data_IF_890997644123
#
_entry.id   IF_890997644123
#
_cell.length_a   1.000
_cell.length_b   1.000
_cell.length_c   1.000
_cell.angle_alpha   90.00
_cell.angle_beta   90.00
_cell.angle_gamma   90.00
#
_symmetry.space_group_name_H-M   'P 1'
#
loop_
_entity.id
_entity.type
_entity.pdbx_description
1 polymer ?
#
# COMPACT_ATOMS: atom_id res chain seq x y z
N UNK A 1 -20.47 19.04 8.12
CA UNK A 1 -18.89 19.34 8.50
C UNK A 1 -17.86 19.12 7.27
N UNK A 2 -18.12 18.44 6.21
CA UNK A 2 -17.65 18.74 4.88
C UNK A 2 -16.85 20.13 4.46
N UNK A 3 -17.71 21.04 4.48
CA UNK A 3 -17.74 22.22 3.78
C UNK A 3 -16.67 23.22 4.56
N UNK A 4 -16.86 23.05 5.69
CA UNK A 4 -15.59 23.73 7.05
C UNK A 4 -14.39 22.89 6.56
N UNK A 5 -14.22 21.75 6.30
CA UNK A 5 -12.98 20.88 6.26
C UNK A 5 -12.51 21.51 4.84
N UNK A 6 -13.15 21.91 4.08
CA UNK A 6 -12.42 22.51 2.76
C UNK A 6 -12.31 23.95 2.70
N UNK A 7 -12.95 24.19 3.26
CA UNK A 7 -12.51 26.10 3.60
C UNK A 7 -11.41 26.13 4.69
N UNK A 8 -10.97 25.19 5.43
CA UNK A 8 -9.61 25.48 6.37
C UNK A 8 -8.53 24.87 5.28
N UNK A 9 -8.58 24.07 4.55
CA UNK A 9 -7.32 23.42 3.55
C UNK A 9 -7.51 24.49 2.59
N UNK A 10 -8.26 25.30 1.87
CA UNK A 10 -8.06 26.52 0.95
C UNK A 10 -7.58 27.35 1.57
N UNK A 11 -7.84 28.03 3.00
CA UNK A 11 -7.66 29.01 3.99
C UNK A 11 -5.88 28.27 4.11
N UNK A 12 -5.43 27.08 4.39
CA UNK A 12 -4.44 26.69 4.80
C UNK A 12 -3.31 27.02 4.01
N UNK A 13 -3.90 26.69 2.68
CA UNK A 13 -3.03 26.78 1.24
C UNK A 13 -2.67 28.56 0.74
N UNK A 14 -3.77 28.82 1.13
CA UNK A 14 -3.46 30.52 0.38
C UNK A 14 -2.80 30.81 1.92
N UNK A 15 -2.60 30.52 3.17
CA UNK A 15 -1.64 30.74 4.14
C UNK A 15 -0.13 30.39 3.61
N UNK A 16 0.01 28.92 3.57
CA UNK A 16 1.10 28.64 2.66
C UNK A 16 1.81 29.55 2.12
N UNK A 17 1.43 29.53 0.74
CA UNK A 17 1.54 30.79 -0.75
C UNK A 17 1.55 31.95 -0.09
N UNK A 18 1.15 31.96 0.66
CA UNK A 18 1.33 34.06 1.02
C UNK A 18 2.94 34.09 2.34
N UNK A 19 3.30 33.00 3.14
CA UNK A 19 4.10 32.79 3.67
C UNK A 19 4.95 32.70 2.86
N UNK A 20 5.15 31.46 1.86
CA UNK A 20 6.22 31.16 0.66
C UNK A 20 6.72 32.45 -0.37
N UNK A 21 5.59 33.54 -0.56
CA UNK A 21 6.11 34.49 -1.37
C UNK A 21 6.61 35.62 -0.64
N UNK A 22 6.39 35.80 0.72
CA UNK A 22 6.63 37.02 1.71
C UNK A 22 7.93 36.06 2.17
N UNK A 23 8.66 34.71 2.05
CA UNK A 23 10.00 34.47 2.54
C UNK A 23 10.63 35.07 1.81
N UNK A 24 11.92 35.83 2.22
CA UNK A 24 12.61 36.44 2.03
C UNK A 24 14.06 35.48 1.24
N UNK A 25 14.30 35.53 -0.07
CA UNK A 25 15.58 34.57 -0.46
C UNK A 25 17.11 34.60 0.35
N UNK A 26 17.45 33.39 0.37
CA UNK A 26 19.10 34.05 1.11
C UNK A 26 20.06 34.55 0.04
N UNK A 27 20.61 35.62 0.44
CA UNK A 27 22.01 35.60 -0.42
C UNK A 27 22.32 35.05 -1.72
N UNK A 28 22.34 33.31 -0.83
CA UNK A 28 23.36 32.17 -1.44
C UNK A 28 22.31 31.55 -2.59
N UNK A 29 20.67 31.83 -2.76
CA UNK A 29 19.83 31.23 -3.30
C UNK A 29 19.19 31.97 -4.45
N UNK A 30 19.58 33.71 -3.87
CA UNK A 30 19.68 34.89 -5.27
C UNK A 30 21.05 34.73 -6.05
N UNK A 31 22.24 34.56 -5.39
CA UNK A 31 23.46 34.57 -6.69
C UNK A 31 23.28 33.46 -7.15
N UNK A 32 22.39 32.08 -7.13
CA UNK A 32 22.39 30.77 -7.50
C UNK A 32 21.67 31.32 -8.98
N UNK A 33 20.32 31.95 -8.57
CA UNK A 33 19.72 32.55 -9.45
C UNK A 33 19.75 33.26 -10.62
N UNK A 34 20.82 34.22 -10.44
CA UNK A 34 21.36 35.35 -11.36
C UNK A 34 22.16 34.40 -12.01
N UNK A 35 23.28 33.35 -11.29
CA UNK A 35 24.44 32.61 -12.21
C UNK A 35 23.42 31.73 -13.46
N UNK A 36 22.28 31.51 -12.63
CA UNK A 36 21.32 29.84 -13.79
C UNK A 36 20.78 30.70 -14.91
N UNK A 37 20.02 32.23 -14.37
CA UNK A 37 19.57 33.00 -15.79
C UNK A 37 20.53 33.58 -16.56
N UNK A 38 21.83 33.98 -15.98
CA UNK A 38 22.95 34.46 -17.02
C UNK A 38 23.39 33.37 -17.81
N UNK A 39 23.67 32.09 -16.95
CA UNK A 39 24.62 30.85 -18.36
C UNK A 39 23.20 30.25 -19.25
N UNK A 40 22.11 30.60 -18.96
CA UNK A 40 20.75 30.18 -19.72
C UNK A 40 20.81 31.35 -21.08
N UNK A 41 21.05 32.35 -20.73
CA UNK A 41 20.63 33.97 -21.33
C UNK A 41 22.51 33.42 -22.80
N UNK A 42 21.73 33.14 -24.13
CA UNK A 42 22.55 33.56 -24.87
C UNK A 42 23.15 34.98 -24.74
N UNK A 43 24.11 35.38 -25.40
CA UNK A 43 24.35 36.99 -25.24
C UNK A 43 23.78 37.33 -26.96
N UNK A 44 23.47 38.51 -26.03
CA UNK A 44 23.10 39.45 -27.43
C UNK A 44 23.72 40.09 -28.25
N UNK A 45 22.80 40.89 -29.60
CA UNK A 45 24.24 41.40 -30.47
C UNK A 45 24.12 42.84 -29.74
N UNK A 46 23.86 43.16 -28.58
CA UNK A 46 24.52 44.48 -27.99
C UNK A 46 25.83 44.38 -27.31
N UNK A 47 26.38 43.13 -27.56
CA UNK A 47 27.87 43.18 -26.27
C UNK A 47 28.42 42.80 -27.81
N UNK A 48 29.10 43.98 -27.64
CA UNK A 48 30.37 44.25 -28.49
C UNK A 48 31.44 42.65 -28.57
N UNK A 49 31.75 41.78 -27.80
CA UNK A 49 31.97 40.60 -27.77
C UNK A 49 31.60 39.91 -29.42
N UNK A 50 30.37 39.54 -29.06
CA UNK A 50 29.66 38.91 -30.07
C UNK A 50 29.50 39.60 -31.61
N UNK A 51 29.44 41.00 -31.52
CA UNK A 51 29.57 41.75 -32.94
C UNK A 51 31.00 41.59 -33.46
N UNK A 52 32.19 41.47 -32.62
CA UNK A 52 33.00 41.43 -33.15
C UNK A 52 33.52 39.90 -33.72
N UNK A 53 33.10 38.65 -33.07
CA UNK A 53 33.25 37.43 -33.32
C UNK A 53 32.36 37.37 -34.66
N UNK A 54 30.98 37.37 -34.76
CA UNK A 54 30.01 37.88 -35.84
C UNK A 54 31.28 38.59 -37.10
N UNK A 55 32.05 39.94 -37.39
CA UNK A 55 32.94 40.36 -37.79
C UNK A 55 34.24 39.39 -38.76
N UNK A 56 34.16 38.46 -38.01
CA UNK A 56 35.72 37.09 -37.92
C UNK A 56 34.56 35.80 -38.32
N UNK A 57 33.20 35.85 -38.40
CA UNK A 57 32.35 35.17 -39.27
C UNK A 57 31.78 34.15 -38.60
N UNK A 58 31.95 34.58 -37.22
CA UNK A 58 31.09 33.13 -36.21
C UNK A 58 29.54 33.76 -36.28
N UNK A 59 28.98 32.45 -36.89
CA UNK A 59 27.48 32.42 -36.30
C UNK A 59 26.55 32.08 -35.30
N UNK A 60 26.05 32.69 -34.97
CA UNK A 60 25.13 32.01 -33.83
C UNK A 60 24.72 30.76 -33.55
N UNK A 61 25.38 30.09 -32.60
CA UNK A 61 24.79 28.58 -32.42
C UNK A 61 26.03 28.27 -33.47
N UNK A 62 26.91 28.18 -34.05
CA UNK A 62 28.14 27.59 -34.58
C UNK A 62 29.26 27.14 -33.77
N UNK A 63 29.93 26.14 -33.44
CA UNK A 63 30.78 25.61 -32.34
C UNK A 63 32.58 25.92 -33.30
N UNK A 64 33.06 26.42 -32.66
CA UNK A 64 34.65 27.71 -32.96
C UNK A 64 35.25 26.06 -33.27
N UNK A 65 36.67 26.80 -34.19
CA UNK A 65 37.40 25.65 -34.98
C UNK A 65 37.33 25.65 -36.48
N UNK A 66 38.38 25.17 -37.03
CA UNK A 66 38.79 25.34 -38.29
C UNK A 66 37.43 24.40 -39.03
N UNK A 67 36.78 23.10 -38.05
CA UNK A 67 36.44 22.57 -38.80
C UNK A 67 34.88 22.24 -38.22
N UNK A 68 34.82 23.50 -36.74
CA UNK A 68 33.52 23.44 -36.06
C UNK A 68 33.15 22.26 -35.13
N UNK A 69 34.15 21.54 -34.79
CA UNK A 69 33.98 21.00 -34.09
C UNK A 69 34.24 21.14 -32.07
N UNK A 70 34.15 22.59 -32.25
CA UNK A 70 34.36 22.99 -30.46
C UNK A 70 33.43 22.47 -29.96
N UNK A 71 33.28 22.94 -28.79
CA UNK A 71 32.00 23.34 -27.89
C UNK A 71 31.01 24.64 -27.97
N UNK A 72 29.71 24.46 -28.23
CA UNK A 72 29.03 25.26 -28.37
C UNK A 72 28.64 25.65 -27.24
N UNK A 73 28.11 24.78 -25.75
CA UNK A 73 27.60 24.69 -24.71
C UNK A 73 28.74 25.19 -23.66
N UNK A 74 29.03 26.08 -22.93
CA UNK A 74 29.74 26.48 -22.15
C UNK A 74 29.80 24.98 -20.77
N UNK A 75 31.22 25.15 -20.14
CA UNK A 75 31.65 23.79 -19.78
C UNK A 75 30.52 23.84 -18.41
N UNK A 76 30.16 22.93 -17.60
CA UNK A 76 28.82 23.34 -16.50
C UNK A 76 29.96 23.48 -15.62
N UNK A 77 29.32 24.09 -14.75
CA UNK A 77 30.01 24.77 -13.56
C UNK A 77 29.39 23.93 -11.97
N UNK A 78 30.52 23.04 -11.66
CA UNK A 78 30.07 22.53 -10.21
C UNK A 78 30.18 23.52 -9.22
N UNK A 79 29.80 24.11 -8.53
CA UNK A 79 30.10 25.15 -6.97
C UNK A 79 30.03 24.28 -6.03
N UNK A 80 30.75 23.45 -5.32
CA UNK A 80 30.74 23.67 -3.67
C UNK A 80 30.07 24.53 -2.72
N UNK A 81 29.23 24.14 -2.41
CA UNK A 81 28.26 25.59 -1.55
C UNK A 81 28.36 24.13 0.18
N UNK A 82 29.28 23.92 0.59
CA UNK A 82 29.06 22.67 1.79
C UNK A 82 30.20 22.67 1.85
N UNK A 83 30.84 22.37 3.36
CA UNK A 83 31.88 22.58 3.95
C UNK A 83 32.68 20.75 3.44
N UNK A 84 32.00 20.41 3.53
CA UNK A 84 31.93 18.21 3.32
C UNK A 84 32.96 18.07 2.30
N UNK A 85 33.45 16.84 2.79
CA UNK A 85 35.03 16.84 2.05
C UNK A 85 34.45 16.17 0.57
N UNK A 86 35.28 15.91 -0.68
CA UNK A 86 35.22 15.49 -1.64
C UNK A 86 34.73 13.98 -1.38
N UNK A 87 33.32 13.33 -1.74
CA UNK A 87 32.82 12.31 -1.79
C UNK A 87 31.82 11.86 -1.28
N UNK A 88 31.41 12.91 0.27
CA UNK A 88 30.59 13.60 1.16
C UNK A 88 29.18 13.11 0.50
N UNK A 89 28.83 14.12 -0.12
CA UNK A 89 27.59 13.98 -0.72
C UNK A 89 26.39 12.49 -1.36
N UNK A 90 27.63 11.42 -1.90
CA UNK A 90 27.52 10.63 -2.38
C UNK A 90 26.96 9.63 -0.99
N UNK A 91 27.74 9.24 0.22
CA UNK A 91 27.45 9.07 1.60
C UNK A 91 26.00 9.71 2.17
N UNK A 92 25.94 10.40 1.86
CA UNK A 92 25.09 11.46 2.24
C UNK A 92 23.64 10.92 1.53
N UNK A 93 23.46 10.93 0.24
CA UNK A 93 22.57 10.24 -0.81
C UNK A 93 22.30 8.89 -0.35
N UNK A 94 23.00 8.01 -0.43
CA UNK A 94 23.02 6.64 0.49
C UNK A 94 22.11 6.30 1.46
N UNK A 95 22.82 7.04 2.58
CA UNK A 95 22.29 7.08 3.91
C UNK A 95 20.44 8.00 3.89
N UNK A 96 20.18 8.89 2.89
CA UNK A 96 18.83 9.74 2.57
C UNK A 96 17.85 8.44 1.82
N UNK A 97 18.24 7.69 1.16
CA UNK A 97 18.04 6.89 0.29
C UNK A 97 17.08 5.51 1.17
N UNK A 98 18.42 4.90 2.16
CA UNK A 98 17.85 4.03 3.06
C UNK A 98 16.94 4.38 3.83
N UNK A 99 16.80 5.93 4.50
CA UNK A 99 16.25 6.18 5.26
C UNK A 99 14.87 6.60 4.55
N UNK A 100 14.67 6.91 3.67
CA UNK A 100 13.28 6.75 2.65
C UNK A 100 12.58 4.99 2.94
N UNK A 101 13.91 4.23 2.38
CA UNK A 101 13.28 3.34 2.00
C UNK A 101 12.69 2.39 3.15
N UNK A 102 13.82 2.58 4.88
CA UNK A 102 12.71 2.15 5.78
C UNK A 102 11.63 2.56 6.22
N UNK A 103 11.32 4.14 5.94
CA UNK A 103 10.20 4.84 6.40
C UNK A 103 9.10 3.99 5.07
N UNK A 104 9.04 3.50 3.63
CA UNK A 104 8.20 2.79 3.38
C UNK A 104 8.09 1.28 3.64
N UNK A 105 9.00 0.95 4.13
CA UNK A 105 8.57 -0.55 4.58
C UNK A 105 8.10 -0.45 5.65
N UNK A 106 8.01 0.55 6.85
CA UNK A 106 7.59 0.75 8.39
C UNK A 106 6.06 1.00 7.95
N UNK A 107 5.89 1.95 6.52
CA UNK A 107 4.25 2.39 6.42
C UNK A 107 3.76 0.72 6.08
N UNK A 108 4.16 0.15 5.21
CA UNK A 108 3.73 -1.26 4.41
C UNK A 108 3.45 -1.87 6.03
N UNK A 109 4.67 -2.44 6.85
CA UNK A 109 4.03 -3.48 8.02
C UNK A 109 2.80 -2.61 8.92
N UNK A 110 2.92 -1.11 8.67
CA UNK A 110 1.54 -0.58 9.73
C UNK A 110 0.47 -1.18 8.68
N UNK A 111 0.52 -0.88 7.72
CA UNK A 111 -0.88 -0.79 6.66
C UNK A 111 -1.24 -2.66 6.89
N UNK A 112 -0.25 -3.14 6.96
CA UNK A 112 -0.52 -4.87 7.01
C UNK A 112 -0.86 -5.31 8.09
N UNK A 113 -0.29 -5.00 9.33
CA UNK A 113 -0.64 -5.06 10.52
C UNK A 113 -2.06 -4.25 10.98
N UNK A 114 -2.22 -3.38 10.21
CA UNK A 114 -3.80 -3.15 10.26
C UNK A 114 -5.02 -3.62 9.97
N UNK A 115 -4.46 -4.25 8.43
CA UNK A 115 -5.37 -5.12 7.51
C UNK A 115 -5.64 -6.65 8.54
N UNK A 116 -4.31 -7.14 8.77
CA UNK A 116 -4.62 -8.57 9.99
C UNK A 116 -5.23 -8.07 11.15
N UNK A 117 -5.55 -7.13 11.86
CA UNK A 117 -6.06 -6.60 13.08
C UNK A 117 -7.71 -6.89 12.85
N UNK A 118 -7.90 -5.96 11.42
CA UNK A 118 -9.25 -5.61 11.01
C UNK A 118 -10.02 -7.38 10.85
N UNK A 119 -9.19 -8.18 9.73
CA UNK A 119 -9.46 -9.40 9.42
C UNK A 119 -10.01 -10.30 10.76
N UNK A 120 -8.74 -10.12 11.77
CA UNK A 120 -9.05 -11.21 12.77
C UNK A 120 -10.38 -10.46 13.55
N UNK A 121 -10.84 -9.18 13.62
CA UNK A 121 -11.71 -9.04 14.50
C UNK A 121 -13.26 -9.38 13.56
N UNK A 122 -13.18 -9.09 12.50
CA UNK A 122 -14.06 -9.81 11.45
C UNK A 122 -14.51 -11.24 11.64
N UNK A 123 -13.61 -11.86 11.57
CA UNK A 123 -13.33 -13.44 12.11
C UNK A 123 -14.04 -13.57 13.73
N UNK A 124 -13.40 -12.93 14.03
CA UNK A 124 -13.98 -13.44 15.62
C UNK A 124 -15.67 -12.84 15.77
N UNK A 125 -15.76 -12.18 15.14
CA UNK A 125 -17.91 -11.74 15.20
C UNK A 125 -18.48 -12.71 14.34
N UNK A 126 -17.92 -13.07 13.36
CA UNK A 126 -18.41 -14.48 12.65
C UNK A 126 -18.50 -15.86 13.12
N UNK A 127 -17.35 -16.22 13.80
CA UNK A 127 -17.37 -17.40 14.74
C UNK A 127 -18.49 -17.16 15.81
N UNK A 128 -18.26 -15.98 16.84
CA UNK A 128 -19.31 -15.65 17.21
C UNK A 128 -20.77 -16.16 17.25
N UNK A 129 -21.20 -15.32 15.87
CA UNK A 129 -22.27 -15.51 15.66
C UNK A 129 -23.09 -16.86 14.85
N UNK A 130 -21.82 -17.85 14.60
CA UNK A 130 -22.40 -19.58 14.15
C UNK A 130 -22.19 -20.04 15.91
N UNK A 131 -21.50 -19.48 16.69
CA UNK A 131 -21.80 -20.67 17.72
C UNK A 131 -23.23 -20.06 18.45
N UNK A 132 -23.72 -18.65 18.66
CA UNK A 132 -25.33 -18.73 18.94
C UNK A 132 -26.22 -19.25 18.29
N UNK A 133 -25.72 -19.51 16.91
CA UNK A 133 -26.79 -19.96 16.15
C UNK A 133 -26.84 -21.46 16.35
N UNK A 134 -25.68 -22.51 16.68
CA UNK A 134 -25.58 -23.72 16.87
C UNK A 134 -26.14 -24.06 18.40
N UNK A 135 -25.71 -22.68 19.22
CA UNK A 135 -26.33 -23.15 20.34
C UNK A 135 -28.32 -22.80 20.47
N UNK A 136 -28.73 -21.92 19.85
CA UNK A 136 -30.46 -21.75 19.35
C UNK A 136 -30.83 -22.79 18.81
N UNK A 137 -30.02 -23.37 17.53
CA UNK A 137 -30.57 -24.79 17.18
C UNK A 137 -30.78 -26.05 18.20
N UNK A 138 -29.37 -26.30 19.16
CA UNK A 138 -29.75 -26.92 20.33
C UNK A 138 -30.65 -27.02 20.85
N UNK A 139 -31.15 -25.93 21.45
CA UNK A 139 -32.44 -25.67 22.30
C UNK A 139 -33.02 -25.82 21.86
N UNK A 140 -33.20 -25.33 20.39
CA UNK A 140 -34.61 -25.78 19.68
C UNK A 140 -35.04 -26.95 19.76
N UNK A 141 -33.89 -27.87 19.50
CA UNK A 141 -34.42 -29.43 18.90
C UNK A 141 -34.37 -30.13 20.76
N UNK A 142 -33.65 -29.89 21.67
CA UNK A 142 -34.23 -29.90 22.96
C UNK A 142 -35.04 -29.85 23.63
N UNK A 143 -36.18 -28.69 23.37
CA UNK A 143 -37.25 -28.22 23.84
C UNK A 143 -38.40 -29.60 22.61
N UNK A 144 -37.83 -29.58 21.23
CA UNK A 144 -38.75 -30.22 20.75
C UNK A 144 -38.98 -32.04 20.88
N UNK A 145 -37.78 -32.29 21.24
CA UNK A 145 -37.44 -33.57 21.78
C UNK A 145 -38.38 -33.73 23.06
N UNK A 146 -38.19 -32.89 24.53
CA UNK A 146 -39.07 -32.91 25.67
C UNK A 146 -40.51 -33.08 25.40
N UNK A 147 -40.80 -32.23 24.06
CA UNK A 147 -42.27 -31.96 24.17
C UNK A 147 -42.88 -32.88 23.06
N UNK A 148 -42.62 -33.66 22.70
CA UNK A 148 -42.70 -35.03 22.11
C UNK A 148 -42.67 -35.79 23.09
N UNK A 149 -41.67 -36.25 24.35
CA UNK A 149 -41.28 -36.96 25.26
C UNK A 149 -42.76 -37.25 26.30
N UNK A 150 -42.95 -35.63 26.24
CA UNK A 150 -44.21 -35.29 27.42
C UNK A 150 -45.69 -35.46 26.62
N UNK A 151 -45.71 -35.40 25.28
CA UNK A 151 -46.74 -36.13 24.71
C UNK A 151 -46.94 -37.65 24.67
N UNK A 152 -46.12 -38.05 24.20
CA UNK A 152 -45.66 -39.61 24.34
C UNK A 152 -46.39 -40.27 25.85
N UNK A 153 -45.63 -39.46 26.84
CA UNK A 153 -45.54 -40.09 28.00
C UNK A 153 -47.24 -39.78 28.89
N UNK A 154 -47.99 -38.44 27.88
CA UNK A 154 -49.07 -38.29 28.35
C UNK A 154 -50.69 -39.43 27.58
N UNK A 155 -50.01 -39.79 26.36
CA UNK A 155 -50.80 -40.82 25.28
C UNK A 155 -50.99 -42.21 25.98
N UNK A 156 -50.48 -42.64 27.29
CA UNK A 156 -50.26 -43.85 27.41
C UNK A 156 -49.46 -44.70 26.59
N UNK A 157 -48.69 -44.58 25.98
CA UNK A 157 -48.11 -45.51 25.62
C UNK A 157 -46.92 -46.13 26.01
N UNK A 158 -47.35 -47.05 26.65
CA UNK A 158 -46.49 -47.79 27.70
C UNK A 158 -45.73 -49.05 26.75
N UNK A 159 -44.30 -48.91 26.66
CA UNK A 159 -42.85 -49.25 26.38
C UNK A 159 -43.61 -50.70 26.38
N UNK A 160 -44.24 -51.69 25.24
CA UNK A 160 -44.71 -52.63 24.98
C UNK A 160 -44.10 -52.72 23.46
N UNK A 161 -42.66 -52.79 23.43
CA UNK A 161 -42.44 -54.03 22.42
C UNK A 161 -40.23 -53.53 22.13
N UNK A 162 -39.67 -53.87 23.11
CA UNK A 162 -38.63 -54.24 23.09
C UNK A 162 -37.55 -55.05 22.35
N UNK A 163 -38.46 -55.99 21.59
CA UNK A 163 -37.66 -57.14 21.46
C UNK A 163 -37.65 -57.11 19.57
N UNK A 164 -38.54 -56.50 19.18
CA UNK A 164 -37.99 -56.52 17.36
C UNK A 164 -37.78 -54.90 16.93
N UNK A 165 -36.85 -53.98 17.51
CA UNK A 165 -36.07 -53.12 16.72
C UNK A 165 -34.33 -53.12 16.89
N UNK A 166 -34.05 -54.20 17.69
CA UNK A 166 -32.93 -54.25 17.89
C UNK A 166 -32.20 -55.08 17.01
N UNK A 167 -32.55 -55.59 15.84
CA UNK A 167 -31.84 -56.39 14.74
C UNK A 167 -32.37 -55.56 13.17
N UNK A 168 -32.56 -54.51 13.06
CA UNK A 168 -32.86 -53.46 11.46
C UNK A 168 -31.70 -52.86 11.49
N UNK A 169 -31.02 -52.30 13.07
CA UNK A 169 -30.76 -51.10 12.61
C UNK A 169 -28.48 -51.10 12.83
N UNK A 170 -28.87 -52.85 13.10
CA UNK A 170 -27.40 -53.74 12.89
C UNK A 170 -27.04 -54.07 11.57
N UNK A 171 -28.15 -54.43 10.83
CA UNK A 171 -27.76 -54.95 9.44
C UNK A 171 -27.86 -53.78 8.62
N UNK A 172 -28.51 -52.58 8.30
CA UNK A 172 -28.01 -51.64 7.42
C UNK A 172 -26.44 -51.39 7.71
N UNK A 173 -26.19 -50.98 9.58
CA UNK A 173 -24.90 -50.36 9.79
C UNK A 173 -23.44 -51.60 9.02
N UNK A 174 -24.12 -53.22 9.42
CA UNK A 174 -22.98 -54.17 9.02
C UNK A 174 -22.51 -53.96 7.11
N UNK A 175 -23.66 -53.32 6.98
CA UNK A 175 -23.95 -53.70 5.48
C UNK A 175 -23.02 -52.28 4.50
N UNK A 176 -23.24 -51.22 4.99
CA UNK A 176 -22.42 -50.61 4.81
C UNK A 176 -21.10 -49.92 5.16
N UNK A 177 -20.74 -50.87 6.64
CA UNK A 177 -19.37 -51.08 6.59
C UNK A 177 -18.49 -51.85 5.63
N UNK A 178 -19.35 -52.86 5.19
CA UNK A 178 -18.27 -53.68 4.44
C UNK A 178 -18.46 -53.48 2.94
N UNK A 179 -19.56 -52.40 2.58
CA UNK A 179 -19.56 -51.49 1.26
C UNK A 179 -18.04 -50.68 1.10
N UNK A 180 -17.67 -50.07 2.34
CA UNK A 180 -16.57 -48.76 2.38
C UNK A 180 -15.36 -49.68 2.60
N UNK A 181 -15.34 -50.88 3.23
CA UNK A 181 -13.90 -51.51 2.37
C UNK A 181 -13.84 -52.25 1.58
N UNK A 182 -15.25 -52.67 0.93
CA UNK A 182 -14.42 -52.92 -0.56
C UNK A 182 -14.44 -51.82 -1.68
N UNK A 183 -14.32 -50.43 -1.86
CA UNK A 183 -14.42 -49.56 -2.18
C UNK A 183 -12.46 -49.12 -1.71
N UNK A 184 -12.08 -49.17 -1.09
CA UNK A 184 -10.95 -48.80 -0.56
C UNK A 184 -9.86 -49.78 -1.47
N UNK A 185 -10.38 -51.12 -1.30
CA UNK A 185 -9.57 -52.56 -1.51
C UNK A 185 -9.34 -52.54 -3.09
N UNK A 186 -10.11 -50.99 -4.15
CA UNK A 186 -9.93 -51.64 -5.38
C UNK A 186 -9.20 -50.47 -5.66
N UNK A 187 -8.37 -49.55 -5.20
CA UNK A 187 -7.79 -48.21 -5.73
C UNK A 187 -6.15 -48.86 -5.55
N UNK A 188 -5.78 -50.06 -5.25
CA UNK A 188 -4.26 -50.87 -5.22
C UNK A 188 -4.39 -51.93 -5.72
N UNK A 189 -4.52 -52.01 -6.82
CA UNK A 189 -3.91 -52.96 -8.19
C UNK A 189 -3.82 -52.23 -9.30
#
# INVERSE_FOLDING_TARGET
>A
MVRHVKEAIQKEEKQREANQKNRQKSLKEEERERRDTVLKSALGNENKGFALLQKMGYKSGQALGKSGGGIVEPIPLNIKTGVGGLGHEELQKRKAEERLENYRRKIHMKKQAAEDAADQFRMRFKSKQEERKIEGDLRKSQRACQQLDTQKASAGETYRDRENFACDWDLEYLSRSQLLQYHEGRQMV
#
